data_IF_677603537424
#
_entry.id   IF_677603537424
#
_cell.length_a   1.000
_cell.length_b   1.000
_cell.length_c   1.000
_cell.angle_alpha   90.00
_cell.angle_beta   90.00
_cell.angle_gamma   90.00
#
_symmetry.space_group_name_H-M   'P 1'
#
loop_
_entity.id
_entity.type
_entity.pdbx_description
1 polymer ?
#
# COMPACT_ATOMS: atom_id res chain seq x y z
N UNK A 1 16.13 1.06 5.97
CA UNK A 1 14.69 1.80 4.89
C UNK A 1 14.45 2.99 5.47
N UNK A 2 14.79 4.25 5.09
CA UNK A 2 13.82 5.40 5.55
C UNK A 2 12.65 5.64 4.34
N UNK A 3 11.70 5.71 5.80
CA UNK A 3 10.57 5.75 4.54
C UNK A 3 9.76 7.08 5.28
N UNK A 4 8.96 7.88 4.27
CA UNK A 4 8.17 8.89 4.14
C UNK A 4 7.59 8.91 2.86
N UNK A 5 6.32 8.51 2.79
CA UNK A 5 5.54 8.19 1.75
C UNK A 5 4.12 7.44 1.92
N UNK A 6 3.12 8.73 1.39
CA UNK A 6 1.41 8.00 1.58
C UNK A 6 1.78 6.78 0.92
N UNK A 7 2.49 6.03 -0.28
CA UNK A 7 2.05 5.06 -0.86
C UNK A 7 2.19 5.47 -2.62
N UNK A 8 1.64 4.79 -3.83
CA UNK A 8 1.57 4.75 -4.76
C UNK A 8 1.18 3.88 -5.46
N UNK A 9 1.67 3.11 -6.71
CA UNK A 9 0.93 2.51 -7.21
C UNK A 9 1.05 0.57 -6.54
N UNK A 10 0.37 0.02 -6.38
CA UNK A 10 0.30 -1.41 -6.56
C UNK A 10 1.27 -2.53 -7.59
N UNK A 11 0.97 -1.82 -8.84
CA UNK A 11 2.11 -2.66 -9.80
C UNK A 11 3.55 -2.42 -9.24
N UNK A 12 4.53 -3.55 -9.25
CA UNK A 12 5.74 -3.42 -8.29
C UNK A 12 5.98 -3.62 -7.06
N UNK A 13 5.31 -2.69 -6.45
CA UNK A 13 4.99 -2.73 -4.91
C UNK A 13 5.38 -4.00 -4.32
N UNK A 14 4.56 -5.22 -4.68
CA UNK A 14 4.62 -6.03 -4.06
C UNK A 14 5.94 -7.15 -4.30
N UNK A 15 6.35 -7.09 -5.31
CA UNK A 15 7.58 -7.74 -6.44
C UNK A 15 9.20 -6.93 -5.45
N UNK A 16 9.03 -5.62 -4.84
CA UNK A 16 9.92 -4.89 -4.23
C UNK A 16 10.02 -5.30 -2.92
N UNK A 17 8.97 -5.46 -2.01
CA UNK A 17 8.45 -6.22 -1.32
C UNK A 17 9.23 -7.74 -1.06
N UNK A 18 9.15 -8.13 -1.85
CA UNK A 18 9.63 -9.56 -1.77
C UNK A 18 11.37 -9.54 -1.93
N UNK A 19 12.02 -8.38 -2.54
CA UNK A 19 13.09 -8.00 -2.76
C UNK A 19 13.97 -7.69 -1.51
N UNK A 20 12.74 -7.07 -0.68
CA UNK A 20 13.70 -6.36 0.51
C UNK A 20 13.44 -7.48 1.46
N UNK A 21 12.39 -7.77 1.37
CA UNK A 21 12.01 -9.83 2.24
C UNK A 21 13.66 -10.75 2.14
N UNK A 22 13.96 -10.85 1.06
CA UNK A 22 15.00 -11.45 0.69
C UNK A 22 16.68 -11.16 0.97
N UNK A 23 16.68 -9.67 0.90
CA UNK A 23 17.47 -9.18 1.37
C UNK A 23 17.89 -9.24 2.83
N UNK A 24 16.22 -8.86 3.64
CA UNK A 24 16.38 -8.86 4.82
C UNK A 24 16.42 -10.55 5.44
N UNK A 25 16.81 -11.59 5.06
CA UNK A 25 17.10 -12.77 4.87
C UNK A 25 18.79 -12.83 5.07
N UNK A 26 19.53 -12.31 4.88
CA UNK A 26 20.78 -12.40 4.65
C UNK A 26 21.35 -11.19 5.15
N UNK A 27 20.82 -9.62 5.51
CA UNK A 27 21.76 -8.98 6.39
C UNK A 27 19.95 -7.80 7.11
N UNK A 28 20.28 -7.56 7.86
CA UNK A 28 19.82 -6.70 9.37
C UNK A 28 19.08 -5.73 8.32
N UNK A 29 17.62 -5.66 7.59
CA UNK A 29 17.32 -4.27 7.30
C UNK A 29 16.03 -3.86 8.38
N UNK A 30 16.30 -2.59 8.68
CA UNK A 30 15.22 -2.11 10.11
C UNK A 30 14.74 -1.04 8.79
N UNK A 31 13.64 -1.01 8.66
CA UNK A 31 12.62 -0.22 7.97
C UNK A 31 12.06 0.95 9.20
N UNK A 32 12.14 2.19 9.08
CA UNK A 32 11.98 3.32 9.68
C UNK A 32 11.12 4.30 9.15
N UNK A 33 9.80 4.11 9.63
CA UNK A 33 8.46 5.05 9.72
C UNK A 33 9.03 6.46 10.14
N UNK A 34 9.71 7.42 9.41
CA UNK A 34 10.01 9.09 9.41
C UNK A 34 8.93 9.54 9.13
N UNK A 35 7.70 9.94 9.48
CA UNK A 35 6.49 10.32 9.31
C UNK A 35 6.12 9.46 9.00
N UNK A 36 6.10 8.94 7.52
CA UNK A 36 4.74 8.15 6.95
C UNK A 36 5.01 6.84 6.25
N UNK A 37 4.26 5.70 6.12
CA UNK A 37 4.86 4.25 5.11
C UNK A 37 3.84 3.96 5.30
N UNK A 38 2.40 4.51 3.84
CA UNK A 38 1.19 4.20 4.19
C UNK A 38 1.18 3.15 3.10
N UNK A 39 0.15 2.46 2.60
CA UNK A 39 -0.36 1.76 1.57
C UNK A 39 1.63 1.09 0.38
N UNK A 40 1.68 1.20 -0.31
CA UNK A 40 2.46 0.47 -1.36
C UNK A 40 4.16 0.46 -0.48
N UNK A 41 4.30 1.73 0.17
CA UNK A 41 5.29 1.97 0.82
C UNK A 41 5.16 0.80 2.00
N UNK A 42 4.09 0.84 2.51
CA UNK A 42 3.92 0.28 4.16
C UNK A 42 4.44 -1.57 3.25
N UNK A 43 3.86 -1.66 2.10
CA UNK A 43 4.11 -3.20 1.54
C UNK A 43 5.37 -3.64 1.31
N UNK A 44 6.13 -2.32 0.60
CA UNK A 44 7.41 -2.85 0.65
C UNK A 44 8.49 -2.75 1.76
N UNK A 45 8.39 -2.08 2.85
CA UNK A 45 8.29 -2.08 4.23
C UNK A 45 8.25 -3.14 4.87
N UNK A 46 7.20 -4.06 4.93
CA UNK A 46 6.63 -4.76 5.69
C UNK A 46 7.92 -6.23 5.27
N UNK A 47 8.30 -6.13 4.38
CA UNK A 47 9.45 -7.04 4.05
C UNK A 47 11.03 -6.93 5.08
N UNK A 48 11.09 -5.97 5.77
CA UNK A 48 11.95 -5.91 6.67
C UNK A 48 12.06 -7.01 7.31
N UNK A 49 13.53 -6.88 8.10
CA UNK A 49 13.65 -7.65 9.32
C UNK A 49 12.64 -6.93 10.20
N UNK A 50 12.36 -5.46 10.86
CA UNK A 50 11.92 -4.91 11.62
C UNK A 50 11.57 -3.19 11.01
N UNK A 51 10.40 -3.32 11.76
CA UNK A 51 9.71 -2.09 11.49
C UNK A 51 9.69 -1.20 12.49
N UNK A 52 10.25 -0.25 13.07
CA UNK A 52 10.37 1.09 13.57
C UNK A 52 9.50 2.20 13.01
N UNK A 53 8.61 2.94 13.85
CA UNK A 53 7.71 3.98 14.06
C UNK A 53 8.54 5.20 14.93
N UNK A 54 8.41 6.74 14.10
CA UNK A 54 8.39 7.62 15.16
C UNK A 54 7.14 7.93 16.13
N UNK A 55 6.77 8.54 17.21
CA UNK A 55 6.32 8.87 17.83
C UNK A 55 4.27 9.00 17.00
N UNK A 56 4.83 9.91 16.05
CA UNK A 56 3.93 10.83 15.50
C UNK A 56 3.66 9.76 14.03
N UNK A 57 4.51 8.81 13.65
CA UNK A 57 4.63 8.20 12.53
C UNK A 57 3.22 7.52 11.88
N UNK A 58 2.97 7.81 10.92
CA UNK A 58 1.58 7.38 10.01
C UNK A 58 1.67 5.69 9.29
N UNK A 59 1.30 4.79 10.06
CA UNK A 59 1.68 3.79 8.73
C UNK A 59 0.24 2.53 8.87
N UNK A 60 0.24 1.55 7.64
CA UNK A 60 -0.98 0.95 7.36
C UNK A 60 -1.39 1.39 6.20
N UNK A 61 -2.74 1.63 6.00
CA UNK A 61 -3.32 1.96 4.69
C UNK A 61 -2.99 0.74 3.73
N UNK A 62 -3.44 -0.53 4.42
CA UNK A 62 -3.14 -1.94 3.44
C UNK A 62 -4.49 -2.19 2.79
N UNK A 63 -4.65 -1.50 1.60
CA UNK A 63 -5.58 -1.50 1.03
C UNK A 63 -5.20 -1.23 -0.45
N UNK A 64 -6.24 -1.03 -1.88
CA UNK A 64 -6.10 -1.06 -2.99
C UNK A 64 -7.72 -0.05 -3.24
N UNK A 65 -7.65 1.11 -3.99
CA UNK A 65 -8.33 1.48 -4.83
C UNK A 65 -8.20 1.77 -6.08
N UNK A 66 -9.31 2.14 -6.85
CA UNK A 66 -9.53 2.88 -7.76
C UNK A 66 -10.50 3.77 -8.27
N UNK A 67 -10.39 5.11 -9.02
CA UNK A 67 -10.96 6.00 -9.29
C UNK A 67 -11.40 5.88 -10.09
N UNK A 68 -12.94 6.15 -10.57
CA UNK A 68 -13.61 6.42 -11.78
C UNK A 68 -14.40 7.68 -11.42
N UNK A 69 -14.28 8.03 -12.30
CA UNK A 69 -14.94 9.76 -12.43
C UNK A 69 -16.00 10.41 -13.69
N UNK A 70 -17.19 10.54 -13.43
CA UNK A 70 -17.96 10.42 -14.86
C UNK A 70 -18.09 12.07 -14.94
N UNK A 71 -17.71 12.92 -15.75
CA UNK A 71 -17.75 14.15 -16.63
C UNK A 71 -18.57 14.03 -17.50
N UNK A 72 -19.44 13.52 -17.90
CA UNK A 72 -20.58 13.48 -18.70
C UNK A 72 -21.53 14.67 -18.95
N UNK A 73 -21.95 14.88 -17.57
CA UNK A 73 -22.92 16.40 -17.07
C UNK A 73 -22.09 17.13 -17.20
N UNK A 74 -20.47 17.53 -17.13
CA UNK A 74 -19.73 18.38 -17.32
C UNK A 74 -19.39 19.27 -18.44
N UNK A 75 -19.87 17.64 -19.52
CA UNK A 75 -19.30 18.04 -20.97
C UNK A 75 -20.34 18.47 -21.86
N UNK A 76 -21.56 17.88 -21.29
CA UNK A 76 -22.68 18.09 -21.30
C UNK A 76 -23.13 19.93 -21.41
N UNK A 77 -23.03 20.19 -20.51
CA UNK A 77 -22.87 21.82 -20.44
C UNK A 77 -21.93 22.49 -21.08
N UNK A 78 -21.19 21.89 -21.52
CA UNK A 78 -20.02 22.81 -22.33
C UNK A 78 -20.35 22.36 -24.01
N UNK A 79 -21.64 21.63 -24.12
CA UNK A 79 -22.16 21.38 -25.82
C UNK A 79 -20.99 20.56 -26.47
N UNK A 80 -20.34 18.98 -25.66
CA UNK A 80 -19.28 18.60 -26.19
C UNK A 80 -19.85 17.41 -25.64
N UNK A 81 -19.61 16.37 -26.71
CA UNK A 81 -20.01 15.16 -27.52
C UNK A 81 -19.07 14.26 -28.06
N UNK A 82 -18.32 13.92 -26.78
CA UNK A 82 -17.23 12.63 -27.15
C UNK A 82 -17.49 11.05 -27.52
N UNK A 83 -16.68 11.42 -29.02
CA UNK A 83 -17.43 9.46 -30.07
C UNK A 83 -15.99 8.85 -29.84
N UNK A 84 -15.85 7.77 -28.73
CA UNK A 84 -15.19 6.86 -28.72
C UNK A 84 -14.79 6.03 -29.71
N UNK A 85 -13.66 5.46 -30.42
CA UNK A 85 -13.20 5.14 -31.69
C UNK A 85 -11.91 4.19 -31.15
N UNK A 86 -12.50 3.04 -30.50
CA UNK A 86 -11.86 1.95 -29.97
C UNK A 86 -12.12 0.40 -30.96
N UNK A 87 -10.82 -0.58 -30.61
CA UNK A 87 -10.74 -1.85 -30.79
C UNK A 87 -10.63 -2.72 -29.83
N UNK A 88 -12.10 -3.64 -29.75
CA UNK A 88 -12.29 -4.66 -28.55
C UNK A 88 -13.15 -3.71 -27.66
N UNK A 89 -14.36 -4.81 -27.40
CA UNK A 89 -15.48 -4.51 -26.24
C UNK A 89 -14.59 -3.46 -25.22
N UNK A 90 -13.96 -4.02 -24.32
CA UNK A 90 -13.37 -3.33 -23.19
C UNK A 90 -12.21 -2.25 -22.99
N UNK A 91 -12.28 -1.95 -24.07
CA UNK A 91 -10.89 -1.30 -24.69
C UNK A 91 -10.82 0.75 -23.65
N UNK A 92 -12.48 0.95 -23.89
CA UNK A 92 -12.88 2.25 -22.65
C UNK A 92 -13.51 1.83 -21.86
N UNK A 93 -13.50 0.74 -21.19
CA UNK A 93 -13.83 0.04 -19.56
C UNK A 93 -13.48 1.40 -19.23
N UNK A 94 -14.52 2.13 -18.33
CA UNK A 94 -13.76 2.87 -16.68
C UNK A 94 -13.44 4.23 -17.75
N UNK A 95 -13.79 4.66 -19.13
CA UNK A 95 -13.83 5.94 -19.92
C UNK A 95 -14.79 7.23 -18.66
N UNK A 96 -14.12 8.46 -18.38
CA UNK A 96 -14.78 9.24 -17.63
C UNK A 96 -15.83 10.03 -18.95
N UNK A 97 -16.45 9.57 -19.87
CA UNK A 97 -17.12 10.89 -20.42
C UNK A 97 -18.75 9.77 -20.70
N UNK A 98 -18.92 8.86 -19.95
CA UNK A 98 -19.81 8.73 -19.73
C UNK A 98 -20.07 7.82 -18.15
N UNK A 99 -21.36 7.31 -17.81
CA UNK A 99 -21.75 6.73 -16.28
C UNK A 99 -21.33 4.94 -16.68
N UNK A 100 -20.42 5.29 -15.41
CA UNK A 100 -20.06 3.62 -15.44
C UNK A 100 -20.81 2.43 -15.56
N UNK A 101 -21.05 1.75 -15.79
CA UNK A 101 -21.46 0.81 -15.96
C UNK A 101 -21.89 -0.46 -15.02
N UNK A 102 -22.29 -1.54 -14.71
CA UNK A 102 -22.77 -2.22 -13.83
C UNK A 102 -21.74 -3.55 -13.67
N UNK A 103 -22.06 -3.75 -15.18
CA UNK A 103 -20.78 -4.82 -15.43
C UNK A 103 -19.28 -4.37 -15.50
N UNK A 104 -19.06 -3.55 -16.01
CA UNK A 104 -17.43 -3.05 -16.05
C UNK A 104 -16.88 -2.20 -14.59
N UNK A 105 -18.45 -2.02 -13.64
CA UNK A 105 -18.22 -1.49 -12.05
C UNK A 105 -17.94 -2.81 -11.58
N UNK A 106 -18.32 -4.48 -12.00
CA UNK A 106 -18.09 -5.43 -11.40
C UNK A 106 -16.45 -6.05 -11.79
N UNK A 107 -16.37 -5.90 -12.71
CA UNK A 107 -15.05 -6.45 -13.13
C UNK A 107 -14.04 -5.65 -12.86
N UNK A 108 -13.91 -4.46 -12.76
CA UNK A 108 -13.10 -3.33 -12.00
C UNK A 108 -12.55 -3.33 -10.47
N UNK A 109 -13.79 -3.52 -9.73
CA UNK A 109 -14.28 -4.41 -8.44
C UNK A 109 -13.22 -5.89 -8.33
N UNK A 110 -13.56 -6.53 -9.17
CA UNK A 110 -12.63 -8.22 -9.28
C UNK A 110 -11.18 -8.39 -9.27
N UNK A 111 -10.63 -6.68 -9.94
CA UNK A 111 -9.23 -6.52 -10.13
C UNK A 111 -8.78 -5.85 -8.89
N UNK A 112 -9.84 -5.08 -8.14
CA UNK A 112 -9.68 -4.41 -7.10
C UNK A 112 -8.82 -5.48 -5.78
N UNK A 113 -10.02 -5.82 -5.93
CA UNK A 113 -9.70 -7.19 -5.07
C UNK A 113 -8.41 -8.53 -4.90
N UNK A 114 -8.69 -8.66 -6.15
CA UNK A 114 -7.38 -9.38 -6.88
C UNK A 114 -5.66 -8.94 -6.11
N UNK A 115 -5.19 -7.89 -6.30
CA UNK A 115 -4.78 -6.71 -5.98
C UNK A 115 -4.54 -6.54 -4.47
N UNK A 116 -6.34 -6.76 -3.75
CA UNK A 116 -6.02 -6.60 -2.10
C UNK A 116 -5.94 -7.37 -2.02
N UNK A 117 -5.96 -8.62 -2.54
CA UNK A 117 -5.79 -10.34 -1.67
C UNK A 117 -3.99 -10.38 -1.97
N UNK A 118 -2.99 -10.10 -3.11
CA UNK A 118 -2.02 -9.95 -2.86
C UNK A 118 -1.26 -8.89 -1.77
N UNK A 119 -1.73 -7.72 -1.80
CA UNK A 119 -1.36 -7.49 -0.76
C UNK A 119 -1.23 -7.83 0.38
N UNK A 120 -2.71 -8.14 1.02
CA UNK A 120 -2.39 -9.03 2.59
C UNK A 120 -1.68 -10.24 2.60
N UNK A 121 -1.38 -10.78 0.94
CA UNK A 121 -0.34 -11.88 1.61
C UNK A 121 0.79 -11.56 1.63
N UNK A 122 1.17 -10.12 0.92
CA UNK A 122 2.48 -10.04 0.65
C UNK A 122 2.72 -9.15 2.79
N UNK A 123 2.39 -8.38 2.85
CA UNK A 123 2.09 -8.43 4.29
C UNK A 123 2.03 -9.26 5.04
N UNK A 124 1.92 -10.01 5.20
CA UNK A 124 1.89 -11.52 6.01
C UNK A 124 2.81 -12.56 5.69
N UNK A 125 3.26 -12.25 4.51
CA UNK A 125 4.52 -13.01 4.51
C UNK A 125 5.68 -12.25 5.09
N UNK A 126 5.75 -11.03 4.99
CA UNK A 126 6.69 -10.02 5.29
C UNK A 126 6.63 -9.76 7.21
N UNK A 127 5.57 -9.39 7.61
CA UNK A 127 4.99 -9.20 9.11
C UNK A 127 4.64 -11.31 9.55
N UNK A 128 5.00 -12.21 9.04
CA UNK A 128 4.70 -13.14 10.20
C UNK A 128 3.37 -13.32 10.91
N UNK A 129 3.95 -13.95 12.19
CA UNK A 129 3.03 -13.91 13.27
C UNK A 129 2.40 -12.67 13.80
N UNK A 130 3.42 -11.25 13.31
CA UNK A 130 2.95 -10.11 13.89
C UNK A 130 1.86 -9.56 13.24
N UNK A 131 1.46 -9.45 12.21
CA UNK A 131 0.39 -9.43 11.37
C UNK A 131 -0.18 -10.18 10.11
N UNK A 132 -0.86 -11.33 10.46
CA UNK A 132 -1.51 -12.39 9.33
C UNK A 132 -2.39 -11.41 8.57
N UNK A 133 -2.61 -12.18 7.16
CA UNK A 133 -3.55 -11.48 6.50
C UNK A 133 -4.45 -11.31 6.92
N UNK A 134 -5.53 -12.20 7.83
CA UNK A 134 -6.93 -11.85 8.43
C UNK A 134 -6.72 -10.87 9.38
N UNK A 135 -5.64 -10.53 9.82
CA UNK A 135 -5.37 -9.34 10.86
C UNK A 135 -5.16 -8.02 10.02
N UNK A 136 -4.49 -8.41 9.32
CA UNK A 136 -4.24 -7.17 8.19
C UNK A 136 -5.44 -6.32 7.15
N UNK A 137 -6.03 -7.94 7.22
CA UNK A 137 -7.75 -7.82 6.46
C UNK A 137 -9.36 -6.85 7.34
N UNK A 138 -8.65 -7.04 9.06
CA UNK A 138 -9.34 -6.32 9.67
C UNK A 138 -9.24 -4.96 10.26
N UNK A 139 -8.08 -4.62 9.53
CA UNK A 139 -7.94 -3.25 9.61
C UNK A 139 -9.01 -2.50 8.64
N UNK A 140 -9.67 -3.24 7.81
CA UNK A 140 -9.96 -2.33 6.97
C UNK A 140 -9.57 -0.97 6.08
N UNK A 141 -8.14 -0.86 5.16
CA UNK A 141 -7.34 0.03 5.33
C UNK A 141 -6.78 1.06 6.23
N UNK A 142 -7.39 1.08 7.35
CA UNK A 142 -6.92 2.36 8.43
C UNK A 142 -5.53 2.33 8.29
N UNK A 143 -5.02 3.59 8.50
CA UNK A 143 -4.11 4.25 9.05
C UNK A 143 -3.74 4.21 10.93
N UNK A 144 -2.30 3.78 11.32
CA UNK A 144 -2.17 3.69 12.82
C UNK A 144 -1.05 4.67 13.16
N UNK A 145 -0.90 5.38 13.86
CA UNK A 145 -0.34 6.48 14.72
C UNK A 145 0.76 5.57 15.80
N UNK A 146 1.92 6.16 15.48
CA UNK A 146 3.08 5.27 16.66
C UNK A 146 2.55 4.66 17.26
N UNK A 147 2.49 4.42 18.61
CA UNK A 147 2.47 3.20 19.63
C UNK A 147 1.09 2.59 19.15
N UNK A 148 -0.02 3.10 18.25
CA UNK A 148 -0.85 2.54 17.74
C UNK A 148 -0.85 1.23 16.66
N UNK A 149 0.50 1.53 16.30
CA UNK A 149 1.12 0.58 15.01
C UNK A 149 1.55 -0.28 15.22
N UNK A 150 2.45 -0.21 16.83
CA UNK A 150 3.04 -1.41 17.44
C UNK A 150 2.17 -2.07 17.72
N UNK A 151 0.60 -1.67 18.68
CA UNK A 151 -0.48 -2.28 19.04
C UNK A 151 -1.19 -3.34 18.09
N UNK A 152 -0.94 -2.75 16.93
CA UNK A 152 -1.59 -3.58 15.91
C UNK A 152 -0.50 -4.61 15.08
N UNK A 153 0.00 -4.49 15.27
CA UNK A 153 1.40 -5.43 14.80
C UNK A 153 1.80 -5.22 13.43
N UNK A 154 1.35 -3.51 13.24
CA UNK A 154 2.16 -2.99 11.82
C UNK A 154 3.57 -2.60 12.13
N UNK A 155 3.82 -2.18 13.00
CA UNK A 155 5.14 -1.93 13.86
C UNK A 155 5.80 -2.40 14.28
N UNK A 156 7.01 -2.80 14.55
CA UNK A 156 7.42 -3.73 15.96
C UNK A 156 8.12 -2.90 17.18
N UNK A 157 7.90 -1.62 16.89
CA UNK A 157 8.43 -0.51 18.10
C UNK A 157 8.50 0.95 17.87
N UNK A 158 8.34 1.77 18.87
CA UNK A 158 8.61 3.17 18.73
C UNK A 158 10.03 3.88 19.00
N UNK A 159 11.01 4.41 17.80
CA UNK A 159 11.53 4.87 18.49
C UNK A 159 12.04 6.06 17.06
N UNK A 160 13.60 6.55 17.17
CA UNK A 160 14.14 7.62 16.05
C UNK A 160 14.99 7.28 14.79
N UNK A 161 14.68 7.77 14.02
CA UNK A 161 16.01 7.56 13.13
C UNK A 161 17.36 7.10 13.83
N UNK A 162 17.61 8.23 14.78
CA UNK A 162 18.92 8.49 15.11
C UNK A 162 18.92 7.10 15.95
N UNK A 163 18.19 6.82 16.87
CA UNK A 163 18.41 5.60 17.59
C UNK A 163 18.61 4.32 16.79
N UNK A 164 17.67 4.48 15.63
CA UNK A 164 17.94 3.13 14.89
C UNK A 164 19.45 3.23 13.85
N UNK A 165 20.12 4.45 14.16
CA UNK A 165 20.75 4.66 13.11
C UNK A 165 22.42 4.08 13.79
N UNK A 166 22.16 4.49 15.23
CA UNK A 166 23.24 4.04 16.60
C UNK A 166 23.52 2.93 16.96
N UNK A 167 22.18 2.37 16.91
CA UNK A 167 21.68 0.73 17.23
C UNK A 167 23.01 -0.15 15.89
N UNK A 168 22.24 0.05 14.94
CA UNK A 168 23.10 -0.49 13.68
C UNK A 168 24.61 -0.38 13.06
N UNK A 169 25.17 0.82 14.03
CA UNK A 169 26.55 1.03 13.82
C UNK A 169 27.48 1.28 14.80
N UNK A 170 26.80 0.04 16.29
CA UNK A 170 27.51 -0.14 17.37
C UNK A 170 27.84 -1.90 16.65
N UNK A 171 29.23 -2.04 16.42
CA UNK A 171 30.16 -3.37 16.02
C UNK A 171 29.31 -4.09 16.80
N UNK A 172 29.42 -5.68 15.75
CA UNK A 172 28.49 -6.62 16.42
C UNK A 172 30.00 -7.16 17.42
N UNK A 173 29.47 -7.09 18.50
CA UNK A 173 30.45 -7.92 20.05
C UNK A 173 30.75 -9.50 19.48
#
# INVERSE_FOLDING_TARGET
>A
LDMHSPGGEAVGAFETAALVRDLAARKRTVAVVNGMAASAMYAIGSGATEIVTTETGISGSIGVVLLHADFSRQLDREGITPTLIHAGAHKVDGNPFEPLSDAVREDLQAEVDAFYESFLVTVAKGRGNRLTAAAARKTEARTFIGQAAVDAGIADRVGSFELVLADLTRAPG
#
